data_IF_860590095418
#
_entry.id   IF_860590095418
#
_cell.length_a   1.000
_cell.length_b   1.000
_cell.length_c   1.000
_cell.angle_alpha   90.00
_cell.angle_beta   90.00
_cell.angle_gamma   90.00
#
_symmetry.space_group_name_H-M   'P 1'
#
loop_
_entity.id
_entity.type
_entity.pdbx_description
1 polymer ?
#
# COMPACT_ATOMS: atom_id res chain seq x y z
N UNK A 1 -11.85 -22.69 9.05
CA UNK A 1 -11.74 -22.39 7.63
C UNK A 1 -11.24 -20.66 7.77
N UNK A 2 -10.15 -20.54 7.49
CA UNK A 2 -9.58 -19.21 7.39
C UNK A 2 -10.61 -17.81 6.73
N UNK A 3 -11.03 -16.93 7.30
CA UNK A 3 -11.70 -15.99 6.86
C UNK A 3 -10.57 -14.93 5.78
N UNK A 4 -11.42 -15.01 4.94
CA UNK A 4 -10.64 -14.48 4.17
C UNK A 4 -11.66 -13.78 2.60
N UNK A 5 -11.56 -12.11 2.91
CA UNK A 5 -11.96 -11.41 1.91
C UNK A 5 -11.04 -10.28 1.41
N UNK A 6 -11.87 -9.86 -0.10
CA UNK A 6 -11.13 -8.93 -0.75
C UNK A 6 -12.25 -8.38 -0.95
N UNK A 7 -12.34 -6.94 -0.78
CA UNK A 7 -13.34 -6.24 -1.40
C UNK A 7 -12.41 -4.68 -1.75
N UNK A 8 -13.85 -3.54 -1.68
CA UNK A 8 -13.65 -2.41 -2.03
C UNK A 8 -14.57 -1.39 -0.85
N UNK A 9 -13.54 -0.98 -0.22
CA UNK A 9 -14.54 0.52 0.55
C UNK A 9 -14.92 1.88 -0.74
N UNK A 10 -15.90 2.12 -0.23
CA UNK A 10 -16.68 3.21 -1.10
C UNK A 10 -16.16 4.75 0.29
N UNK A 11 -15.56 5.57 0.21
CA UNK A 11 -14.78 6.14 1.81
C UNK A 11 -15.11 7.86 1.08
N UNK A 12 -16.35 8.14 -0.34
CA UNK A 12 -16.93 9.07 0.22
C UNK A 12 -15.61 10.74 -0.42
N UNK A 13 -16.05 11.78 -0.27
CA UNK A 13 -15.21 12.31 -0.98
C UNK A 13 -13.70 12.56 -0.56
N UNK A 14 -12.57 12.79 -0.41
CA UNK A 14 -10.97 13.06 -0.36
C UNK A 14 -10.58 14.01 -0.76
N UNK A 15 -9.58 14.50 -0.38
CA UNK A 15 -9.09 15.86 -0.88
C UNK A 15 -7.60 15.67 -0.60
N UNK A 16 -6.78 15.75 -1.45
CA UNK A 16 -5.63 15.88 -1.76
C UNK A 16 -4.22 16.83 -1.23
N UNK A 17 -3.36 16.66 -0.48
CA UNK A 17 -2.45 17.84 0.37
C UNK A 17 -2.75 18.93 -1.28
N UNK A 18 -2.65 19.28 -2.29
CA UNK A 18 -2.69 19.71 -3.64
C UNK A 18 -4.26 20.46 -3.86
N UNK A 19 -4.98 19.98 -2.80
CA UNK A 19 -6.46 21.00 -3.04
C UNK A 19 -7.21 20.16 -4.16
N UNK A 20 -6.90 19.05 -4.73
CA UNK A 20 -7.59 18.17 -5.96
C UNK A 20 -8.74 17.34 -5.06
N UNK A 21 -9.65 17.20 -5.81
CA UNK A 21 -10.64 16.04 -5.18
C UNK A 21 -11.08 14.75 -5.76
N UNK A 22 -10.95 13.74 -4.93
CA UNK A 22 -11.70 12.48 -5.23
C UNK A 22 -13.23 12.46 -4.88
N UNK A 23 -13.96 12.15 -5.69
CA UNK A 23 -15.37 12.47 -5.47
C UNK A 23 -16.22 11.34 -4.11
N UNK A 24 -15.44 9.94 -4.92
CA UNK A 24 -15.95 8.76 -4.08
C UNK A 24 -14.23 8.28 -4.55
N UNK A 25 -14.00 8.22 -3.19
CA UNK A 25 -12.53 7.58 -2.61
C UNK A 25 -12.99 5.89 -2.59
N UNK A 26 -12.17 4.94 -3.72
CA UNK A 26 -12.61 3.49 -3.59
C UNK A 26 -10.99 3.10 -3.58
N UNK A 27 -11.13 2.18 -2.36
CA UNK A 27 -9.98 1.83 -1.75
C UNK A 27 -10.04 0.16 -1.16
N UNK A 28 -9.29 -0.43 -2.51
CA UNK A 28 -9.28 -1.96 -2.96
C UNK A 28 -8.57 -2.74 -1.53
N UNK A 29 -9.10 -3.68 -1.02
CA UNK A 29 -8.12 -3.91 0.17
C UNK A 29 -8.66 -5.83 0.21
N UNK A 30 -7.43 -6.67 0.96
CA UNK A 30 -7.46 -7.99 1.07
C UNK A 30 -7.74 -7.72 2.95
N UNK A 31 -8.50 -8.97 3.38
CA UNK A 31 -8.47 -9.36 4.90
C UNK A 31 -8.37 -10.54 5.09
N UNK A 32 -7.20 -10.95 5.91
CA UNK A 32 -7.04 -12.51 6.02
C UNK A 32 -6.99 -12.53 7.36
N UNK A 33 -8.07 -13.77 7.84
CA UNK A 33 -8.26 -14.08 9.56
C UNK A 33 -9.43 -13.36 10.63
N UNK A 34 -9.38 -13.28 12.10
CA UNK A 34 -10.84 -13.26 12.51
C UNK A 34 -10.88 -12.05 12.91
N UNK A 35 -12.07 -11.26 13.21
CA UNK A 35 -11.79 -10.13 13.97
C UNK A 35 -11.67 -10.67 15.49
N UNK A 36 -10.80 -9.52 16.14
CA UNK A 36 -11.00 -10.09 17.10
C UNK A 36 -8.88 -10.65 17.62
N UNK A 37 -8.75 -10.86 16.62
CA UNK A 37 -7.14 -11.48 16.19
C UNK A 37 -6.51 -9.97 16.37
N UNK A 38 -5.17 -10.16 17.29
CA UNK A 38 -4.15 -9.09 16.92
C UNK A 38 -4.35 -8.44 14.98
N UNK A 39 -4.08 -7.41 14.97
CA UNK A 39 -4.27 -6.52 13.43
C UNK A 39 -2.69 -6.80 13.17
N UNK A 40 -2.36 -7.09 12.01
CA UNK A 40 -1.05 -6.88 11.26
C UNK A 40 -1.84 -6.02 9.97
N UNK A 41 -0.94 -4.74 10.04
CA UNK A 41 -0.98 -3.64 8.75
C UNK A 41 -0.10 -3.91 7.82
N UNK A 42 -0.13 -4.58 6.64
CA UNK A 42 1.09 -4.51 5.62
C UNK A 42 1.15 -3.47 4.70
N UNK A 43 1.90 -2.93 4.85
CA UNK A 43 2.31 -1.45 3.48
C UNK A 43 2.96 -2.47 2.19
N UNK A 44 2.25 -2.34 0.88
CA UNK A 44 3.47 -3.06 0.09
C UNK A 44 3.81 -1.57 -0.33
N UNK A 45 5.10 -2.32 -1.51
CA UNK A 45 6.30 -1.91 -2.26
C UNK A 45 5.56 -1.28 -3.66
N UNK A 46 6.18 -0.38 -4.08
CA UNK A 46 5.62 0.22 -5.11
C UNK A 46 4.80 -0.66 -6.50
N UNK A 47 5.48 -1.66 -6.86
CA UNK A 47 5.16 -2.71 -7.81
C UNK A 47 4.13 -3.81 -7.36
N UNK A 48 3.89 -3.40 -5.68
CA UNK A 48 3.15 -4.52 -5.10
C UNK A 48 1.41 -4.78 -5.15
N UNK A 49 0.17 -4.81 -4.31
CA UNK A 49 -0.99 -4.54 -4.57
C UNK A 49 -1.18 -5.13 -3.13
N UNK A 50 -2.65 -5.37 -2.95
CA UNK A 50 -3.40 -5.50 -1.79
C UNK A 50 -3.24 -7.16 -1.35
N UNK A 51 -3.20 -7.98 -2.51
CA UNK A 51 -2.91 -9.33 -2.26
C UNK A 51 -1.58 -9.90 -1.36
N UNK A 52 -1.52 -9.68 0.19
CA UNK A 52 -0.78 -10.52 0.68
C UNK A 52 -0.74 -11.90 0.91
N UNK A 53 -1.73 -12.42 1.05
CA UNK A 53 -2.30 -13.84 1.17
C UNK A 53 -2.50 -14.37 -0.17
N UNK A 54 -3.31 -13.90 -0.70
CA UNK A 54 -3.92 -14.41 -2.06
C UNK A 54 -5.01 -15.55 -1.64
N UNK A 55 -5.09 -16.47 -3.06
CA UNK A 55 -6.02 -17.65 -2.81
C UNK A 55 -4.90 -19.18 -3.46
N UNK A 56 -5.58 -20.03 -3.53
CA UNK A 56 -5.35 -21.00 -4.12
C UNK A 56 -4.43 -20.72 -5.59
N UNK A 57 -5.41 -20.28 -5.93
CA UNK A 57 -5.71 -20.18 -7.50
C UNK A 57 -4.13 -18.51 -8.02
N UNK A 58 -4.79 -17.82 -7.38
CA UNK A 58 -2.95 -16.51 -7.05
C UNK A 58 -2.39 -16.30 -5.96
N UNK A 59 -1.67 -16.84 -5.65
CA UNK A 59 -0.79 -16.98 -4.32
C UNK A 59 -0.37 -15.16 -4.26
N UNK A 60 -0.73 -14.81 -2.96
CA UNK A 60 -0.16 -13.43 -2.22
C UNK A 60 0.86 -13.49 -2.36
N UNK A 61 1.99 -12.33 -2.49
CA UNK A 61 2.87 -12.46 -2.52
C UNK A 61 3.71 -12.32 -1.09
N UNK A 62 3.17 -12.25 0.09
CA UNK A 62 4.09 -12.83 1.53
C UNK A 62 3.16 -13.96 1.89
N UNK A 63 2.45 -15.16 1.39
CA UNK A 63 1.84 -16.16 1.65
C UNK A 63 2.69 -17.00 2.24
N UNK A 64 3.78 -17.27 1.95
CA UNK A 64 4.74 -18.36 2.45
C UNK A 64 5.21 -17.19 3.44
N UNK A 65 5.45 -15.66 3.89
CA UNK A 65 6.09 -15.31 5.41
C UNK A 65 4.77 -15.96 6.03
N UNK A 66 3.78 -15.71 5.91
CA UNK A 66 2.45 -15.82 6.52
C UNK A 66 2.19 -17.53 7.13
N UNK A 67 2.21 -18.47 5.94
CA UNK A 67 1.96 -19.56 6.07
C UNK A 67 3.36 -20.61 6.84
N UNK A 68 4.56 -20.06 6.70
CA UNK A 68 5.86 -20.39 7.41
C UNK A 68 6.33 -20.17 8.73
N UNK A 69 5.28 -19.48 9.14
CA UNK A 69 4.66 -19.29 11.01
C UNK A 69 5.57 -18.18 11.44
N UNK A 70 6.13 -17.07 10.78
CA UNK A 70 6.99 -15.77 11.54
C UNK A 70 5.87 -14.94 11.51
N UNK A 71 4.93 -14.92 11.30
CA UNK A 71 3.55 -14.13 11.48
C UNK A 71 2.64 -14.88 10.95
N UNK A 72 2.28 -15.73 12.37
CA UNK A 72 0.95 -16.93 11.88
C UNK A 72 -0.71 -16.09 11.61
N UNK A 73 -1.03 -16.68 10.68
CA UNK A 73 -2.42 -16.63 10.34
C UNK A 73 -3.51 -16.67 11.24
N UNK A 74 -2.87 -18.04 12.44
CA UNK A 74 -3.95 -18.63 13.16
C UNK A 74 -3.93 -17.55 14.31
N UNK A 75 -3.01 -16.74 14.20
CA UNK A 75 -2.71 -15.91 15.68
C UNK A 75 -2.95 -14.42 15.20
N UNK A 76 -2.83 -14.25 14.13
CA UNK A 76 -2.88 -12.66 13.40
C UNK A 76 -3.76 -12.27 12.78
N UNK A 77 -4.71 -11.58 12.25
CA UNK A 77 -5.12 -10.84 10.97
C UNK A 77 -4.46 -10.14 10.35
N UNK A 78 -4.45 -10.17 8.96
CA UNK A 78 -3.67 -9.07 7.84
C UNK A 78 -4.82 -8.45 7.16
N UNK A 79 -4.51 -6.91 7.11
CA UNK A 79 -5.12 -5.92 6.36
C UNK A 79 -4.04 -5.27 5.33
N UNK A 80 -4.15 -5.54 4.25
CA UNK A 80 -3.34 -5.46 3.02
C UNK A 80 -4.06 -3.99 1.98
N UNK A 81 -3.89 -2.62 2.32
CA UNK A 81 -4.93 -1.93 1.14
C UNK A 81 -4.33 -1.73 -0.28
N UNK A 82 -4.38 -1.38 -1.50
CA UNK A 82 -4.01 -1.17 -2.30
C UNK A 82 -4.13 0.42 -2.48
N UNK A 83 -2.77 0.63 -2.87
CA UNK A 83 -2.54 2.23 -2.44
C UNK A 83 -3.50 2.80 -3.85
N UNK A 84 -4.11 4.18 -3.29
CA UNK A 84 -4.62 5.26 -4.76
C UNK A 84 -3.43 5.44 -5.90
N UNK A 85 -3.88 5.52 -6.94
CA UNK A 85 -2.90 5.77 -7.92
C UNK A 85 -2.51 4.30 -8.91
N UNK A 86 -2.92 2.73 -7.99
CA UNK A 86 -2.32 2.08 -8.56
C UNK A 86 -3.39 1.00 -9.28
N UNK A 87 -3.34 0.07 -10.32
CA UNK A 87 -4.13 -0.31 -11.10
C UNK A 87 -4.86 -1.22 -10.35
N UNK A 88 -4.51 -1.61 -9.33
CA UNK A 88 -5.09 -3.06 -8.76
C UNK A 88 -6.42 -2.71 -8.20
N UNK A 89 -7.35 -1.62 -8.46
CA UNK A 89 -8.69 -1.40 -7.96
C UNK A 89 -9.29 -0.61 -7.04
N UNK A 90 -8.14 0.12 -6.57
CA UNK A 90 -8.12 1.42 -5.86
C UNK A 90 -8.62 2.73 -6.51
N UNK A 91 -9.27 3.52 -6.20
CA UNK A 91 -8.89 5.32 -7.06
C UNK A 91 -7.79 5.24 -8.18
N UNK A 92 -7.98 5.42 -9.16
CA UNK A 92 -6.61 5.72 -10.09
C UNK A 92 -6.70 6.65 -11.09
N UNK A 93 -6.06 6.93 -11.78
CA UNK A 93 -6.47 7.74 -13.34
C UNK A 93 -7.37 6.42 -14.12
N UNK A 94 -6.93 5.41 -14.07
CA UNK A 94 -7.91 4.05 -14.76
C UNK A 94 -8.89 3.79 -14.78
N UNK A 95 -9.82 4.22 -13.78
CA UNK A 95 -11.29 4.15 -13.29
C UNK A 95 -11.49 5.56 -12.47
N UNK A 96 -10.91 6.51 -12.52
CA UNK A 96 -11.40 7.90 -12.59
C UNK A 96 -10.56 8.59 -13.46
N UNK A 97 -11.09 9.58 -14.76
CA UNK A 97 -10.79 10.30 -15.64
C UNK A 97 -10.03 12.02 -14.96
N UNK A 98 -10.94 12.50 -14.15
CA UNK A 98 -10.32 13.14 -12.99
C UNK A 98 -9.50 13.09 -11.78
N UNK A 99 -8.89 11.95 -12.30
CA UNK A 99 -8.05 11.33 -10.93
C UNK A 99 -7.03 12.33 -11.16
N UNK A 100 -6.54 12.64 -9.68
CA UNK A 100 -5.69 13.37 -9.24
C UNK A 100 -4.06 13.51 -9.61
N UNK A 101 -3.70 14.75 -11.02
CA UNK A 101 -2.41 14.31 -10.99
C UNK A 101 -0.84 14.10 -9.98
N UNK A 102 -1.28 14.71 -8.89
CA UNK A 102 -0.37 14.52 -7.92
C UNK A 102 -0.58 14.28 -6.76
N UNK A 103 -0.21 13.34 -6.46
CA UNK A 103 -0.18 12.34 -5.34
C UNK A 103 1.17 12.48 -4.23
N UNK A 104 0.99 12.76 -2.95
CA UNK A 104 1.86 12.68 -1.72
C UNK A 104 1.70 11.28 -1.40
N UNK A 105 2.74 10.69 -0.68
CA UNK A 105 2.99 9.89 0.35
C UNK A 105 1.95 9.65 1.70
N UNK A 106 1.51 11.06 1.80
CA UNK A 106 0.79 11.56 2.74
C UNK A 106 -0.49 11.04 2.27
N UNK A 107 -1.40 11.07 1.05
CA UNK A 107 -2.01 11.20 1.41
C UNK A 107 -2.91 9.66 0.51
N UNK A 108 -1.70 9.09 0.70
CA UNK A 108 -1.63 7.66 0.11
C UNK A 108 -2.04 7.13 1.54
N UNK A 109 -1.00 7.76 2.65
CA UNK A 109 -1.10 6.98 3.93
C UNK A 109 -2.68 7.59 4.90
N UNK A 110 -2.79 9.02 4.15
CA UNK A 110 -4.25 9.26 4.76
C UNK A 110 -5.19 8.13 4.37
N UNK A 111 -5.64 8.21 3.13
CA UNK A 111 -6.46 7.35 2.15
C UNK A 111 -6.69 5.64 3.17
N UNK A 112 -5.36 4.81 3.49
CA UNK A 112 -4.73 3.83 4.19
C UNK A 112 -5.57 4.20 5.61
N UNK A 113 -5.56 5.30 6.25
CA UNK A 113 -5.49 5.56 7.65
C UNK A 113 -7.51 5.48 7.46
N UNK A 114 -8.07 6.05 6.54
CA UNK A 114 -9.62 6.35 6.29
C UNK A 114 -9.92 4.86 6.33
N UNK A 115 -9.10 3.97 5.71
CA UNK A 115 -9.97 2.48 5.39
C UNK A 115 -9.54 1.94 6.70
N UNK A 116 -8.96 2.14 7.22
CA UNK A 116 -8.15 1.12 8.64
C UNK A 116 -10.13 1.78 9.66
N UNK A 117 -10.02 3.01 9.60
CA UNK A 117 -11.27 3.68 10.37
C UNK A 117 -12.48 2.82 10.01
N UNK A 118 -12.31 2.89 8.85
CA UNK A 118 -13.67 2.31 8.01
C UNK A 118 -14.05 0.63 8.81
N UNK A 119 -13.41 0.22 8.53
CA UNK A 119 -13.25 -0.83 9.05
C UNK A 119 -13.42 -1.27 10.44
N UNK A 120 -13.32 -0.40 11.40
CA UNK A 120 -13.57 -0.20 12.79
C UNK A 120 -12.10 -1.15 13.54
N UNK A 121 -11.02 -0.63 13.15
CA UNK A 121 -9.85 -1.16 13.83
C UNK A 121 -9.51 0.59 14.65
N UNK A 122 -8.98 0.69 15.38
CA UNK A 122 -8.36 1.42 16.46
C UNK A 122 -6.78 1.92 16.97
N UNK A 123 -6.61 -0.24 16.79
CA UNK A 123 -5.23 -0.83 16.70
C UNK A 123 -4.36 -1.19 15.90
N UNK A 124 -3.77 -0.96 15.74
CA UNK A 124 -2.69 -1.77 14.87
C UNK A 124 -1.48 -3.00 15.74
N UNK A 125 -1.63 -3.90 15.93
CA UNK A 125 -0.37 -4.52 16.72
C UNK A 125 0.95 -4.79 15.81
N UNK A 126 0.76 -5.40 15.04
CA UNK A 126 2.18 -5.35 13.46
C UNK A 126 1.85 -4.32 12.32
N UNK A 127 2.81 -3.11 12.69
CA UNK A 127 2.64 -2.43 11.06
C UNK A 127 4.01 -2.95 9.80
N UNK A 128 3.79 -3.11 9.35
CA UNK A 128 5.15 -4.02 8.53
C UNK A 128 4.92 -2.96 6.75
N UNK A 129 6.00 -2.66 6.63
CA UNK A 129 6.62 -2.15 5.27
C UNK A 129 8.06 -2.75 4.98
N UNK A 130 7.93 -2.37 3.16
CA UNK A 130 9.46 -2.41 2.50
C UNK A 130 9.10 -1.63 1.06
N UNK A 131 10.29 -0.68 1.08
CA UNK A 131 10.12 0.17 0.32
C UNK A 131 9.49 1.14 0.08
N UNK A 132 8.72 1.82 -0.74
CA UNK A 132 7.91 2.81 -0.57
C UNK A 132 6.52 2.04 0.66
N UNK A 133 6.65 0.66 0.72
CA UNK A 133 5.68 0.45 2.17
C UNK A 133 6.13 0.82 3.18
N UNK A 134 7.50 0.87 3.12
CA UNK A 134 8.35 0.79 4.60
C UNK A 134 7.87 2.80 4.44
N UNK A 135 8.03 3.59 3.57
CA UNK A 135 7.47 4.70 3.59
C UNK A 135 6.34 5.25 4.35
N UNK A 136 5.86 4.53 3.62
CA UNK A 136 3.79 4.56 3.98
C UNK A 136 4.27 4.23 5.67
N UNK A 137 4.33 3.31 6.41
CA UNK A 137 4.32 2.53 7.66
C UNK A 137 5.24 3.69 8.35
N UNK A 138 6.20 4.10 8.23
CA UNK A 138 6.97 5.67 8.53
C UNK A 138 5.93 6.38 8.68
N UNK A 139 5.09 7.17 7.92
CA UNK A 139 4.00 7.83 7.45
C UNK A 139 3.13 8.07 8.95
N UNK A 140 2.54 6.48 8.77
CA UNK A 140 1.46 6.09 9.79
C UNK A 140 2.30 6.41 10.88
N UNK A 141 3.26 6.28 10.96
CA UNK A 141 3.81 5.89 12.80
C UNK A 141 3.90 7.44 13.23
N UNK A 142 4.33 8.38 12.20
CA UNK A 142 4.59 9.78 12.46
C UNK A 142 2.97 11.03 12.66
N UNK A 143 2.05 10.30 12.09
CA UNK A 143 0.62 10.99 11.99
C UNK A 143 -0.21 10.22 13.18
N UNK A 144 0.44 9.27 14.08
CA UNK A 144 0.09 9.04 15.33
C UNK A 144 -1.66 8.58 15.57
N UNK A 145 -1.94 8.20 14.62
CA UNK A 145 -3.79 8.22 14.16
C UNK A 145 -4.39 7.01 15.00
N UNK A 146 -3.44 5.98 15.19
CA UNK A 146 -3.47 4.63 16.02
C UNK A 146 -2.53 4.47 16.75
N UNK A 147 -2.90 3.67 17.75
CA UNK A 147 -2.25 2.39 18.58
C UNK A 147 -1.16 1.52 18.00
N UNK A 148 0.06 1.72 17.91
CA UNK A 148 0.86 0.93 16.84
C UNK A 148 1.83 0.19 18.04
N UNK A 149 2.08 -1.04 18.14
CA UNK A 149 2.85 -1.55 19.56
C UNK A 149 4.04 -2.00 18.64
N UNK A 150 4.10 -2.67 17.11
CA UNK A 150 5.20 -2.60 16.91
C UNK A 150 5.32 -1.98 15.44
N UNK A 151 6.38 -1.74 15.13
CA UNK A 151 6.76 -1.56 12.98
C UNK A 151 8.21 -2.17 12.61
N UNK A 152 7.87 -2.61 11.69
CA UNK A 152 8.55 -3.82 10.84
C UNK A 152 9.05 -2.66 9.47
N UNK A 153 10.49 -2.15 9.66
CA UNK A 153 10.30 -1.24 8.10
C UNK A 153 11.53 -1.72 7.70
N UNK A 154 11.41 -2.26 6.49
CA UNK A 154 12.64 -2.87 5.71
C UNK A 154 13.40 -2.09 4.06
N UNK A 155 14.31 -1.70 4.11
CA UNK A 155 14.71 -1.15 2.69
C UNK A 155 14.39 -0.01 2.62
N UNK A 156 14.11 0.70 3.33
CA UNK A 156 13.33 2.09 3.52
C UNK A 156 14.03 3.19 4.22
N UNK A 157 13.80 4.68 3.86
CA UNK A 157 14.58 5.67 4.61
C UNK A 157 13.28 6.68 4.46
N UNK A 158 13.67 7.86 5.87
CA UNK A 158 12.40 8.98 5.96
C UNK A 158 13.47 9.98 5.34
N UNK A 159 14.36 9.70 4.33
CA UNK A 159 14.50 10.94 3.25
C UNK A 159 15.61 10.20 2.25
N UNK A 160 14.28 10.39 1.47
CA UNK A 160 15.44 10.15 -0.31
C UNK A 160 16.75 10.68 -0.58
N UNK A 161 17.83 9.77 -0.67
CA UNK A 161 19.21 10.31 -0.93
C UNK A 161 19.36 11.02 -2.13
N UNK A 162 20.49 12.02 -2.40
CA UNK A 162 20.26 12.75 -3.61
C UNK A 162 21.21 11.53 -4.88
N UNK A 163 21.71 10.80 -4.29
CA UNK A 163 21.91 9.87 -5.39
C UNK A 163 20.61 8.77 -5.90
N UNK A 164 19.75 8.22 -4.99
CA UNK A 164 18.46 7.34 -5.13
C UNK A 164 17.29 8.53 -6.00
N UNK A 165 17.26 9.86 -5.98
CA UNK A 165 16.85 10.99 -6.45
C UNK A 165 17.40 10.82 -7.71
N UNK A 166 18.82 11.09 -8.19
CA UNK A 166 19.50 11.21 -9.31
C UNK A 166 19.24 9.81 -10.18
N UNK A 167 18.81 8.42 -9.97
CA UNK A 167 18.23 7.24 -10.31
C UNK A 167 16.87 7.55 -10.76
N UNK A 168 16.24 7.86 -9.98
CA UNK A 168 14.86 7.96 -9.96
C UNK A 168 14.56 8.65 -11.47
N UNK A 169 15.42 10.18 -11.87
CA UNK A 169 14.70 10.58 -12.80
C UNK A 169 15.68 9.78 -13.90
N UNK A 170 16.62 9.77 -13.86
CA UNK A 170 17.16 8.39 -15.23
C UNK A 170 16.16 7.90 -15.15
N UNK A 171 15.31 6.75 -14.82
CA UNK A 171 14.04 6.02 -15.23
C UNK A 171 12.80 6.67 -15.53
N UNK A 172 12.88 8.18 -15.00
CA UNK A 172 11.66 9.19 -15.10
C UNK A 172 11.71 9.31 -16.98
N UNK A 173 12.96 9.88 -17.01
CA UNK A 173 13.65 10.42 -18.21
C UNK A 173 13.62 9.34 -19.66
N UNK A 174 14.37 8.40 -18.53
CA UNK A 174 13.70 7.18 -19.85
C UNK A 174 12.63 6.84 -20.49
N UNK A 175 11.61 6.30 -19.56
CA UNK A 175 10.49 6.34 -19.77
C UNK A 175 9.82 7.45 -20.42
N UNK A 176 9.62 8.77 -20.51
CA UNK A 176 9.64 9.91 -20.79
C UNK A 176 10.05 10.15 -22.66
N UNK A 177 11.04 9.75 -22.57
CA UNK A 177 12.22 9.64 -23.91
C UNK A 177 11.22 8.01 -25.01
N UNK A 178 11.67 7.31 -24.03
CA UNK A 178 11.53 5.39 -25.00
C UNK A 178 10.03 5.20 -24.92
N UNK A 179 9.10 5.61 -24.23
CA UNK A 179 7.70 5.30 -24.00
C UNK A 179 7.64 3.60 -23.21
N UNK A 180 7.13 2.71 -24.04
CA UNK A 180 7.56 1.23 -23.75
C UNK A 180 8.79 0.75 -23.81
N UNK A 181 9.47 0.98 -24.27
CA UNK A 181 10.99 0.78 -24.32
C UNK A 181 11.68 1.09 -23.29
N UNK A 182 11.58 2.33 -22.99
CA UNK A 182 12.07 2.93 -21.94
C UNK A 182 11.46 2.57 -21.21
N UNK A 183 10.33 2.20 -20.79
CA UNK A 183 9.85 1.20 -19.19
C UNK A 183 10.64 -0.21 -19.29
N UNK A 184 10.68 -0.76 -20.51
CA UNK A 184 11.31 -2.21 -20.57
C UNK A 184 12.53 -2.36 -19.72
N UNK A 185 13.31 -1.16 -20.82
CA UNK A 185 14.71 -0.78 -20.10
C UNK A 185 15.12 -0.69 -19.11
N UNK A 186 14.08 0.61 -18.41
CA UNK A 186 14.44 0.07 -16.47
C UNK A 186 13.88 -0.61 -16.05
N UNK A 187 13.03 -1.71 -16.29
CA UNK A 187 12.88 -2.65 -15.33
C UNK A 187 13.79 -3.55 -15.62
N UNK A 188 14.80 -4.01 -16.66
CA UNK A 188 15.61 -4.41 -17.13
C UNK A 188 16.76 -4.36 -15.90
N UNK A 189 17.63 -2.91 -15.68
CA UNK A 189 18.31 -2.87 -14.84
C UNK A 189 18.36 -2.51 -13.28
N UNK A 190 16.82 -3.18 -13.02
CA UNK A 190 16.56 -3.46 -11.47
C UNK A 190 15.72 -2.03 -10.74
N UNK A 191 15.09 -1.44 -11.80
CA UNK A 191 14.07 -0.08 -11.03
C UNK A 191 12.81 -0.26 -11.38
#
# INVERSE_FOLDING_TARGET
>A
MTNYRVDTLELGTFTTESGETINNLKLRYEHVGYKGQPLVVVCHALTGNHLTYGTDEKHGWWREIIDGGYIPRHDYQFLTFNVIGSPFGSSSKLNDPNFPQHLTLRDIVKAIEKGIKALDFDKINILIGASLGGMQAMELLYNNQFQIDKAIILAATGKTSSYSRAFNEIARQAIHLGGKEGLSTTRQHGY
#
